data_IF_016162779867
#
_entry.id   IF_016162779867
#
_cell.length_a   1.000
_cell.length_b   1.000
_cell.length_c   1.000
_cell.angle_alpha   90.00
_cell.angle_beta   90.00
_cell.angle_gamma   90.00
#
_symmetry.space_group_name_H-M   'P 1'
#
loop_
_entity.id
_entity.type
_entity.pdbx_description
1 polymer ?
#
# COMPACT_ATOMS: atom_id res chain seq x y z
N UNK A 1 33.48 -1.04 -9.56
CA UNK A 1 32.77 -1.80 -8.52
C UNK A 1 31.02 -1.32 -7.96
N UNK A 2 31.59 -0.67 -6.80
CA UNK A 2 30.16 -0.08 -6.06
C UNK A 2 29.70 0.26 -7.29
N UNK A 3 29.56 1.54 -8.18
CA UNK A 3 28.36 1.90 -9.25
C UNK A 3 27.44 0.18 -9.66
N UNK A 4 28.85 -0.43 -10.20
CA UNK A 4 27.87 -1.71 -10.79
C UNK A 4 27.11 -2.70 -9.59
N UNK A 5 27.62 -2.90 -8.64
CA UNK A 5 26.68 -3.27 -7.31
C UNK A 5 25.51 -2.77 -6.96
N UNK A 6 25.81 -1.45 -7.06
CA UNK A 6 24.54 -0.60 -6.52
C UNK A 6 23.46 -0.61 -7.73
N UNK A 7 23.49 -1.15 -9.35
CA UNK A 7 22.93 -1.45 -10.21
C UNK A 7 22.55 -2.17 -10.13
N UNK A 8 23.21 -3.46 -10.43
CA UNK A 8 22.41 -4.69 -9.81
C UNK A 8 21.21 -4.71 -8.66
N UNK A 9 21.54 -4.44 -7.82
CA UNK A 9 21.06 -4.40 -6.75
C UNK A 9 19.87 -3.48 -6.38
N UNK A 10 19.75 -1.92 -7.21
CA UNK A 10 18.63 -1.50 -7.47
C UNK A 10 17.69 -2.37 -8.46
N UNK A 11 17.97 -2.79 -10.07
CA UNK A 11 17.68 -3.38 -10.16
C UNK A 11 16.82 -4.88 -10.05
N UNK A 12 17.70 -5.45 -9.06
CA UNK A 12 16.84 -6.61 -8.68
C UNK A 12 15.45 -6.68 -7.34
N UNK A 13 16.35 -5.31 -6.64
CA UNK A 13 15.00 -5.38 -5.88
C UNK A 13 14.25 -4.30 -5.79
N UNK A 14 14.48 -3.41 -6.58
CA UNK A 14 13.47 -2.22 -7.21
C UNK A 14 12.72 -2.94 -7.98
N UNK A 15 13.03 -3.43 -9.14
CA UNK A 15 11.61 -4.08 -9.89
C UNK A 15 11.14 -5.42 -9.41
N UNK A 16 11.66 -6.02 -8.93
CA UNK A 16 10.96 -7.08 -8.27
C UNK A 16 10.21 -6.47 -7.14
N UNK A 17 10.35 -5.29 -6.34
CA UNK A 17 9.83 -5.20 -5.24
C UNK A 17 8.51 -4.45 -5.65
N UNK A 18 8.53 -3.63 -6.56
CA UNK A 18 7.37 -3.09 -7.46
C UNK A 18 6.64 -4.39 -8.13
N UNK A 19 7.48 -5.45 -8.52
CA UNK A 19 6.12 -6.19 -8.79
C UNK A 19 5.67 -6.86 -7.93
N UNK A 20 6.03 -7.27 -6.81
CA UNK A 20 5.29 -8.16 -5.44
C UNK A 20 4.44 -6.72 -5.05
N UNK A 21 4.71 -5.63 -4.99
CA UNK A 21 3.61 -4.65 -4.77
C UNK A 21 2.73 -4.86 -5.64
N UNK A 22 1.98 -4.29 -6.84
CA UNK A 22 1.53 -4.33 -8.10
C UNK A 22 0.71 -5.60 -7.89
N UNK A 23 1.12 -7.15 -7.85
CA UNK A 23 0.61 -8.37 -7.49
C UNK A 23 0.14 -8.07 -6.61
N UNK A 24 0.39 -7.62 -4.82
CA UNK A 24 -0.15 -7.47 -3.97
C UNK A 24 -1.93 -6.42 -4.42
N UNK A 25 -1.50 -5.11 -4.50
CA UNK A 25 -2.35 -4.50 -5.20
C UNK A 25 -3.63 -5.23 -5.84
N UNK A 26 -2.95 -6.37 -7.06
CA UNK A 26 -4.35 -6.60 -7.83
C UNK A 26 -4.78 -7.64 -6.71
N UNK A 27 -4.16 -8.41 -6.25
CA UNK A 27 -4.86 -9.21 -5.17
C UNK A 27 -5.97 -8.40 -3.99
N UNK A 28 -5.56 -7.57 -3.46
CA UNK A 28 -5.91 -6.56 -2.88
C UNK A 28 -7.42 -6.28 -3.56
N UNK A 29 -7.38 -5.65 -4.54
CA UNK A 29 -8.71 -5.51 -5.20
C UNK A 29 -9.41 -6.42 -5.47
N UNK A 30 -8.60 -7.75 -6.04
CA UNK A 30 -9.79 -8.95 -6.38
C UNK A 30 -9.65 -9.55 -5.33
N UNK A 31 -10.15 -9.01 -3.71
CA UNK A 31 -10.59 -10.17 -3.02
C UNK A 31 -11.83 -10.60 -3.12
N UNK A 32 -11.53 -12.04 -3.81
CA UNK A 32 -12.61 -13.41 -3.70
C UNK A 32 -12.47 -13.91 -2.67
N UNK A 33 -12.11 -13.30 -1.39
CA UNK A 33 -12.40 -14.60 -0.24
C UNK A 33 -13.22 -15.12 -0.38
N UNK A 34 -13.60 -16.66 -0.36
CA UNK A 34 -14.65 -17.53 -0.44
C UNK A 34 -15.50 -16.85 0.85
N UNK A 35 -16.52 -16.09 0.42
CA UNK A 35 -17.17 -15.48 1.94
C UNK A 35 -18.38 -16.67 2.51
N UNK A 36 -18.46 -18.11 1.77
CA UNK A 36 -18.95 -19.23 2.09
C UNK A 36 -17.93 -20.11 3.00
N UNK A 37 -16.79 -20.07 2.99
CA UNK A 37 -16.01 -20.82 3.95
C UNK A 37 -15.41 -20.24 5.15
N UNK A 38 -15.65 -20.78 6.49
CA UNK A 38 -14.60 -20.96 7.94
C UNK A 38 -12.95 -20.69 7.40
N UNK A 39 -12.45 -19.47 6.38
CA UNK A 39 -11.39 -19.31 6.52
C UNK A 39 -11.38 -18.42 7.73
N UNK A 40 -10.51 -18.52 8.29
CA UNK A 40 -10.30 -17.36 9.71
C UNK A 40 -9.89 -16.15 8.66
N UNK A 41 -9.76 -15.83 7.50
CA UNK A 41 -9.26 -14.59 6.99
C UNK A 41 -10.34 -13.94 6.57
N UNK A 42 -10.47 -12.54 7.70
CA UNK A 42 -11.39 -11.43 7.23
C UNK A 42 -11.44 -10.64 5.54
N UNK A 43 -12.08 -10.75 4.91
CA UNK A 43 -12.42 -9.61 3.81
C UNK A 43 -11.82 -8.27 3.97
N UNK A 44 -11.08 -7.71 2.75
CA UNK A 44 -11.03 -6.29 3.13
C UNK A 44 -12.24 -5.46 2.83
N UNK A 45 -13.11 -6.26 2.25
CA UNK A 45 -14.55 -5.51 1.64
C UNK A 45 -15.65 -5.65 2.33
N UNK A 46 -15.67 -7.15 2.47
CA UNK A 46 -17.12 -7.87 1.82
C UNK A 46 -17.04 -8.49 3.68
N UNK A 47 -18.14 -8.44 4.26
CA UNK A 47 -18.97 -8.91 4.79
C UNK A 47 -18.96 -10.65 5.08
N UNK A 48 -18.90 -11.37 6.71
CA UNK A 48 -18.91 -13.02 6.20
C UNK A 48 -20.37 -13.40 6.81
N UNK A 49 -21.09 -13.62 5.70
CA UNK A 49 -22.31 -13.27 5.96
C UNK A 49 -22.99 -14.09 6.90
N UNK A 50 -22.90 -15.53 6.65
CA UNK A 50 -22.92 -16.11 7.86
C UNK A 50 -22.80 -15.63 9.14
N UNK A 51 -21.65 -15.03 9.51
CA UNK A 51 -21.03 -14.36 11.02
C UNK A 51 -21.94 -13.64 11.24
N UNK A 52 -22.38 -12.50 10.53
CA UNK A 52 -22.73 -11.45 9.77
C UNK A 52 -23.83 -11.38 10.96
N UNK A 53 -24.94 -12.08 9.90
CA UNK A 53 -26.33 -12.31 10.47
C UNK A 53 -26.60 -13.20 11.62
N UNK A 54 -25.74 -14.24 12.02
CA UNK A 54 -25.41 -15.20 13.85
C UNK A 54 -25.40 -13.69 14.33
N UNK A 55 -24.84 -12.60 13.98
CA UNK A 55 -24.51 -11.86 15.27
C UNK A 55 -25.53 -10.73 15.29
N UNK A 56 -26.93 -11.25 14.81
CA UNK A 56 -28.09 -9.86 14.70
C UNK A 56 -27.36 -8.89 13.68
N UNK A 57 -26.69 -9.01 12.45
CA UNK A 57 -26.95 -8.24 11.86
C UNK A 57 -28.27 -8.04 10.55
N UNK A 58 -28.13 -7.09 10.17
CA UNK A 58 -29.46 -6.53 9.37
C UNK A 58 -29.79 -5.57 8.16
N UNK A 59 -29.70 -6.31 6.74
CA UNK A 59 -29.62 -5.73 5.85
C UNK A 59 -31.03 -5.29 5.09
N UNK A 60 -31.38 -4.21 4.53
CA UNK A 60 -31.82 -3.23 4.23
C UNK A 60 -32.10 -2.72 2.34
N UNK A 61 -32.52 -3.27 1.50
CA UNK A 61 -32.80 -2.85 0.30
C UNK A 61 -33.36 -1.66 0.30
N UNK A 62 -32.86 -0.59 0.13
CA UNK A 62 -33.42 0.85 -0.36
C UNK A 62 -34.28 0.64 -1.39
N UNK A 63 -34.30 0.32 -2.51
CA UNK A 63 -34.89 0.31 -3.56
C UNK A 63 -36.26 -0.21 -3.06
N UNK A 64 -36.52 -1.37 -2.79
CA UNK A 64 -37.37 -2.35 -2.57
C UNK A 64 -38.13 -2.13 -0.79
N UNK A 65 -37.76 -1.84 -0.18
CA UNK A 65 -37.67 -1.67 1.11
C UNK A 65 -37.67 -2.99 1.73
N UNK A 66 -36.85 -4.38 1.74
CA UNK A 66 -36.66 -5.47 2.34
C UNK A 66 -35.77 -5.76 2.74
N UNK A 67 -36.68 -6.60 3.93
CA UNK A 67 -35.40 -6.42 5.19
C UNK A 67 -34.97 -7.67 5.48
N UNK A 68 -33.53 -7.84 5.11
CA UNK A 68 -33.28 -9.50 5.16
C UNK A 68 -32.50 -9.32 6.54
N UNK A 69 -32.50 -10.54 7.69
CA UNK A 69 -31.89 -10.90 9.24
C UNK A 69 -33.03 -12.48 8.79
N UNK A 70 -31.85 -12.66 10.44
CA UNK A 70 -32.20 -14.33 10.68
C UNK A 70 -33.59 -13.97 11.13
N UNK A 71 -34.62 -14.86 10.58
CA UNK A 71 -35.58 -15.45 11.05
C UNK A 71 -35.71 -16.58 11.80
N UNK A 72 -36.63 -16.49 13.27
CA UNK A 72 -37.43 -17.31 13.66
C UNK A 72 -38.39 -18.03 12.78
N UNK A 73 -37.95 -19.28 12.31
CA UNK A 73 -40.02 -19.86 11.94
C UNK A 73 -40.56 -20.41 12.42
N UNK A 74 -41.95 -20.20 12.15
CA UNK A 74 -42.76 -20.74 13.58
C UNK A 74 -42.78 -21.74 14.06
N UNK A 75 -42.23 -22.58 12.66
CA UNK A 75 -42.59 -24.29 13.34
C UNK A 75 -41.07 -24.90 13.69
N UNK A 76 -39.64 -23.79 14.26
CA UNK A 76 -38.63 -24.46 14.42
C UNK A 76 -37.84 -23.32 15.76
N UNK A 77 -37.50 -23.87 16.43
CA UNK A 77 -36.65 -23.53 17.91
C UNK A 77 -35.70 -23.06 16.69
N UNK A 78 -34.94 -22.95 15.74
CA UNK A 78 -34.04 -22.65 15.59
C UNK A 78 -33.78 -21.35 14.43
N UNK A 79 -32.96 -19.97 14.65
CA UNK A 79 -32.99 -19.13 13.29
C UNK A 79 -32.74 -19.62 12.12
N UNK A 80 -33.57 -19.47 11.46
CA UNK A 80 -32.99 -19.68 9.63
C UNK A 80 -32.42 -18.29 8.82
N UNK A 81 -30.85 -18.54 8.32
CA UNK A 81 -30.55 -17.45 7.52
C UNK A 81 -31.28 -16.96 6.10
N UNK A 82 -31.28 -15.88 5.76
CA UNK A 82 -32.52 -15.48 5.44
C UNK A 82 -31.96 -15.83 3.76
N UNK A 83 -32.55 -16.68 3.20
CA UNK A 83 -32.10 -18.00 1.93
C UNK A 83 -32.02 -17.06 0.23
N UNK A 84 -32.38 -15.76 0.58
CA UNK A 84 -32.65 -15.03 -0.91
C UNK A 84 -30.85 -14.15 -0.59
N UNK A 85 -29.83 -14.00 0.01
CA UNK A 85 -28.90 -13.50 0.78
C UNK A 85 -27.38 -14.16 0.96
N UNK A 86 -27.74 -16.04 0.70
CA UNK A 86 -27.35 -17.15 0.99
C UNK A 86 -26.26 -17.08 -0.20
N UNK A 87 -25.79 -16.31 -1.48
CA UNK A 87 -24.85 -16.60 -2.41
C UNK A 87 -24.58 -15.28 -2.84
N UNK A 88 -25.03 -13.93 -1.90
CA UNK A 88 -24.76 -12.76 -2.31
C UNK A 88 -23.54 -12.30 -1.58
N UNK A 89 -22.29 -11.23 -2.35
CA UNK A 89 -21.52 -10.48 -1.63
C UNK A 89 -21.94 -9.43 -0.56
N UNK A 90 -21.79 -8.93 0.43
CA UNK A 90 -22.23 -7.78 0.88
C UNK A 90 -20.88 -6.73 1.32
N UNK A 91 -20.67 -6.11 0.30
CA UNK A 91 -19.47 -5.42 0.58
C UNK A 91 -19.74 -4.08 1.58
N UNK A 92 -19.02 -3.60 2.43
CA UNK A 92 -19.42 -2.35 3.78
C UNK A 92 -18.15 -1.43 3.22
N UNK A 93 -16.98 -2.18 2.36
CA UNK A 93 -15.69 -0.54 2.42
C UNK A 93 -15.63 -0.40 1.02
N UNK A 94 -15.63 0.71 0.13
CA UNK A 94 -15.62 1.65 0.70
C UNK A 94 -16.83 2.38 0.86
N UNK A 95 -18.02 1.73 -0.32
CA UNK A 95 -19.49 2.16 -0.05
C UNK A 95 -19.72 0.66 0.66
N UNK A 96 -21.29 0.55 1.05
CA UNK A 96 -22.47 -0.15 1.05
C UNK A 96 -22.94 -0.72 -0.51
N UNK A 97 -22.88 -1.68 -1.20
CA UNK A 97 -23.00 -2.21 -2.18
C UNK A 97 -23.67 -3.75 -1.99
N UNK A 98 -24.63 -4.01 -2.48
CA UNK A 98 -24.66 -6.04 -2.63
C UNK A 98 -24.02 -6.22 -4.05
N UNK A 99 -22.99 -7.10 -4.27
CA UNK A 99 -22.71 -7.65 -5.54
C UNK A 99 -23.12 -9.02 -5.55
N UNK A 100 -23.74 -9.27 -6.86
CA UNK A 100 -23.70 -10.75 -7.72
C UNK A 100 -22.79 -10.83 -8.09
N UNK A 101 -22.69 -12.65 -7.96
CA UNK A 101 -21.50 -13.15 -8.91
C UNK A 101 -22.67 -13.48 -10.18
N UNK A 102 -21.45 -13.41 -11.26
CA UNK A 102 -21.80 -12.58 -12.86
C UNK A 102 -23.33 -13.43 -13.29
N UNK A 103 -24.63 -12.75 -13.16
CA UNK A 103 -26.02 -12.99 -13.79
C UNK A 103 -26.07 -12.22 -14.70
N UNK A 104 -25.97 -12.61 -15.71
CA UNK A 104 -26.45 -11.50 -17.09
C UNK A 104 -28.18 -11.09 -16.83
N UNK A 105 -28.78 -11.37 -16.20
CA UNK A 105 -30.45 -10.62 -15.72
C UNK A 105 -30.37 -9.63 -14.45
N UNK A 106 -29.40 -9.52 -13.56
CA UNK A 106 -29.55 -8.79 -12.70
C UNK A 106 -28.71 -7.67 -12.58
N UNK A 107 -28.94 -6.70 -11.94
CA UNK A 107 -28.53 -5.29 -11.86
C UNK A 107 -27.41 -5.71 -10.96
N UNK A 108 -25.82 -5.23 -11.74
CA UNK A 108 -24.64 -5.52 -11.23
C UNK A 108 -24.12 -5.17 -9.37
N UNK A 109 -24.91 -3.86 -8.98
CA UNK A 109 -24.85 -3.64 -7.68
C UNK A 109 -26.57 -3.20 -7.23
N UNK A 110 -26.67 -3.34 -5.97
CA UNK A 110 -27.84 -2.63 -5.18
C UNK A 110 -27.58 -1.68 -3.93
N UNK A 111 -28.19 -0.89 -4.22
CA UNK A 111 -27.97 0.54 -2.93
C UNK A 111 -28.43 -0.13 -1.54
N UNK A 112 -28.06 -0.51 -0.54
CA UNK A 112 -28.12 -1.13 0.83
C UNK A 112 -27.87 0.05 2.58
N UNK A 113 -28.86 -0.23 3.04
CA UNK A 113 -28.74 -0.30 4.37
C UNK A 113 -28.36 -1.46 5.01
N UNK A 114 -26.81 -1.59 5.65
CA UNK A 114 -26.51 -2.49 7.08
C UNK A 114 -26.02 -2.29 7.87
N UNK A 115 -26.64 -2.44 9.22
CA UNK A 115 -26.60 -2.16 10.66
C UNK A 115 -26.25 -3.77 11.46
N UNK A 116 -25.66 -3.63 12.37
CA UNK A 116 -25.65 -4.57 13.41
C UNK A 116 -26.54 -4.23 15.14
N UNK A 117 -27.36 -4.74 15.31
CA UNK A 117 -27.91 -4.76 16.70
C UNK A 117 -27.08 -5.13 17.60
N UNK A 118 -26.65 -4.86 18.76
CA UNK A 118 -25.51 -5.21 20.02
C UNK A 118 -26.20 -4.73 20.98
N UNK A 119 -26.98 -5.66 22.15
CA UNK A 119 -27.22 -5.43 23.24
C UNK A 119 -28.01 -3.76 23.33
N UNK A 120 -29.41 -3.90 22.41
CA UNK A 120 -30.36 -2.96 22.38
C UNK A 120 -29.65 -1.76 21.31
N UNK A 121 -28.68 -1.76 20.93
CA UNK A 121 -28.02 -0.59 20.21
C UNK A 121 -27.67 -0.91 18.67
N UNK A 122 -27.99 -0.16 17.63
CA UNK A 122 -28.16 -0.06 16.27
C UNK A 122 -26.58 0.73 16.40
N UNK A 123 -25.75 0.06 15.85
CA UNK A 123 -24.45 0.37 14.64
C UNK A 123 -24.47 0.27 12.93
N UNK A 124 -25.08 1.68 12.69
CA UNK A 124 -24.89 1.62 11.22
C UNK A 124 -23.48 1.54 10.48
N UNK A 125 -23.24 0.44 9.86
CA UNK A 125 -22.05 0.44 8.70
C UNK A 125 -21.72 1.30 8.02
N UNK A 126 -23.22 1.91 7.47
CA UNK A 126 -22.89 2.43 5.90
C UNK A 126 -23.35 4.22 5.96
N UNK A 127 -22.34 4.80 6.63
CA UNK A 127 -22.38 6.12 7.13
C UNK A 127 -21.35 7.09 6.36
N UNK A 128 -22.39 7.96 5.75
CA UNK A 128 -21.60 8.52 4.31
C UNK A 128 -21.07 9.92 4.60
N UNK A 129 -21.12 10.41 5.85
CA UNK A 129 -20.20 11.64 6.23
C UNK A 129 -18.76 10.71 6.49
N UNK A 130 -18.03 9.81 6.51
CA UNK A 130 -17.32 9.34 6.80
C UNK A 130 -16.44 8.90 5.53
N UNK A 131 -16.86 9.08 4.60
CA UNK A 131 -16.48 9.54 3.05
C UNK A 131 -15.20 10.39 2.53
N UNK A 132 -15.99 11.18 2.76
CA UNK A 132 -15.02 12.60 2.47
C UNK A 132 -13.43 12.56 3.30
N UNK A 133 -13.56 12.24 4.76
CA UNK A 133 -12.03 11.85 5.66
C UNK A 133 -11.37 10.85 5.25
N UNK A 134 -12.47 9.87 4.50
CA UNK A 134 -11.57 8.54 3.79
C UNK A 134 -11.07 9.04 3.31
N UNK A 135 -11.42 9.35 2.42
CA UNK A 135 -11.08 9.92 0.61
C UNK A 135 -10.09 10.72 0.46
N UNK A 136 -9.99 11.24 1.36
CA UNK A 136 -9.10 12.68 1.65
C UNK A 136 -7.57 11.77 1.91
N UNK A 137 -7.90 11.23 3.40
CA UNK A 137 -6.42 10.36 3.54
C UNK A 137 -6.12 9.31 2.43
N UNK A 138 -6.92 8.43 2.25
CA UNK A 138 -6.47 7.60 1.40
C UNK A 138 -5.37 7.92 -0.06
N UNK A 139 -6.26 9.29 -0.79
CA UNK A 139 -5.63 10.17 -1.84
C UNK A 139 -4.32 10.46 -1.70
N UNK A 140 -4.26 11.13 -0.55
CA UNK A 140 -3.21 11.55 0.22
C UNK A 140 -1.90 10.52 0.12
N UNK A 141 -2.34 9.26 0.54
CA UNK A 141 -1.55 8.15 1.11
C UNK A 141 -0.91 7.76 -0.41
N UNK A 142 -1.99 7.27 -1.49
CA UNK A 142 -1.77 6.74 -2.53
C UNK A 142 -0.82 8.05 -3.66
N UNK A 143 -0.90 9.27 -2.95
CA UNK A 143 0.23 10.14 -3.68
C UNK A 143 1.27 10.03 -3.47
N UNK A 144 1.58 10.29 -1.87
CA UNK A 144 2.99 10.24 -1.23
C UNK A 144 3.73 8.53 -1.91
N UNK A 145 2.87 7.44 -1.89
CA UNK A 145 3.01 6.67 -2.23
C UNK A 145 3.78 6.35 -3.92
N UNK A 146 2.90 7.21 -4.65
CA UNK A 146 3.46 6.93 -5.95
C UNK A 146 4.72 8.22 -6.89
N UNK A 147 4.66 8.92 -5.64
CA UNK A 147 6.23 9.95 -5.37
C UNK A 147 7.05 8.98 -5.03
N UNK A 148 6.86 7.76 -4.26
CA UNK A 148 8.14 6.81 -3.73
C UNK A 148 8.27 5.96 -4.92
N UNK A 149 7.45 5.43 -5.60
CA UNK A 149 7.66 4.88 -6.79
C UNK A 149 8.36 5.48 -7.50
N UNK A 150 7.82 6.77 -8.04
CA UNK A 150 8.69 7.73 -9.20
C UNK A 150 10.08 7.94 -8.36
N UNK A 151 10.31 8.19 -6.97
CA UNK A 151 11.90 8.50 -6.89
C UNK A 151 12.51 6.93 -7.07
N UNK A 152 11.98 5.75 -6.67
CA UNK A 152 12.30 4.73 -6.94
C UNK A 152 13.10 4.28 -8.43
N UNK A 153 12.05 4.90 -8.96
CA UNK A 153 12.95 4.93 -10.83
C UNK A 153 13.77 5.74 -10.98
N UNK A 154 13.81 6.40 -10.26
CA UNK A 154 14.71 8.11 -10.55
C UNK A 154 16.22 7.39 -10.39
N UNK A 155 16.08 6.78 -9.27
CA UNK A 155 17.38 6.12 -8.53
C UNK A 155 18.32 5.13 -9.13
N UNK A 156 17.07 4.13 -9.60
CA UNK A 156 17.07 3.17 -11.05
C UNK A 156 18.13 4.12 -11.86
N UNK A 157 17.40 4.63 -12.77
CA UNK A 157 18.38 5.79 -14.08
C UNK A 157 19.43 6.14 -13.71
N UNK A 158 19.40 7.03 -12.48
CA UNK A 158 20.40 7.78 -11.77
C UNK A 158 22.07 6.33 -11.35
N UNK A 159 21.73 5.34 -11.30
CA UNK A 159 22.63 4.10 -10.81
C UNK A 159 22.60 3.53 -12.38
N UNK A 160 22.21 3.46 -13.11
CA UNK A 160 22.89 3.47 -14.19
C UNK A 160 23.74 4.54 -15.44
N UNK A 161 23.55 5.69 -15.20
CA UNK A 161 23.84 6.61 -15.58
C UNK A 161 25.29 6.74 -14.68
N UNK A 162 25.43 6.76 -13.39
CA UNK A 162 27.04 6.71 -12.60
C UNK A 162 27.51 5.64 -13.55
N UNK A 163 27.40 4.55 -13.66
CA UNK A 163 27.78 3.07 -14.24
C UNK A 163 28.42 3.89 -16.00
N UNK A 164 28.10 4.38 -16.63
CA UNK A 164 28.03 4.54 -18.06
C UNK A 164 28.93 5.56 -18.02
N UNK A 165 28.83 7.01 -17.24
CA UNK A 165 29.59 7.74 -17.64
C UNK A 165 31.09 7.25 -16.65
N UNK A 166 31.97 7.03 -17.42
CA UNK A 166 33.57 6.88 -16.40
C UNK A 166 33.70 7.63 -15.45
N UNK A 167 33.33 8.66 -15.63
CA UNK A 167 32.95 9.94 -14.54
C UNK A 167 31.70 10.18 -14.15
N UNK A 168 31.90 9.25 -12.99
CA UNK A 168 30.79 9.23 -12.00
C UNK A 168 30.71 11.01 -11.25
N UNK A 169 30.35 11.67 -11.69
CA UNK A 169 29.57 13.27 -11.39
C UNK A 169 29.23 13.22 -9.84
N UNK A 170 30.11 13.73 -9.21
CA UNK A 170 29.65 14.32 -7.58
C UNK A 170 28.04 13.98 -7.09
N UNK A 171 27.67 15.09 -8.27
CA UNK A 171 26.62 15.55 -8.27
C UNK A 171 25.44 14.43 -8.48
N UNK A 172 25.41 13.63 -9.44
CA UNK A 172 24.76 12.22 -9.30
C UNK A 172 24.66 11.65 -8.23
N UNK A 173 25.63 11.08 -7.97
CA UNK A 173 25.63 10.48 -6.81
C UNK A 173 24.78 10.95 -5.07
N UNK A 174 25.52 12.40 -5.24
CA UNK A 174 24.70 12.97 -4.24
C UNK A 174 23.09 13.25 -4.73
N UNK A 175 22.42 13.34 -6.06
CA UNK A 175 21.09 13.41 -6.05
C UNK A 175 20.63 12.17 -5.91
N UNK A 176 21.28 10.64 -6.21
CA UNK A 176 20.43 9.73 -5.53
C UNK A 176 20.46 9.66 -4.21
N UNK A 177 21.08 9.87 -3.52
CA UNK A 177 21.51 9.68 -1.74
C UNK A 177 19.62 10.60 -1.40
N UNK A 178 19.82 11.47 -2.03
CA UNK A 178 18.53 12.46 -1.87
C UNK A 178 17.53 12.21 -2.65
N UNK A 179 17.57 11.69 -3.52
CA UNK A 179 16.26 10.94 -4.09
C UNK A 179 15.64 9.40 -3.34
N UNK A 180 16.75 9.06 -2.42
CA UNK A 180 16.47 7.89 -1.69
C UNK A 180 15.72 8.17 -0.78
N UNK A 181 16.35 9.37 0.14
CA UNK A 181 15.73 9.58 1.48
C UNK A 181 14.27 10.14 1.42
N UNK A 182 14.22 11.14 0.29
CA UNK A 182 12.60 11.47 0.03
C UNK A 182 11.87 10.17 -0.30
N UNK A 183 12.38 8.94 -1.03
CA UNK A 183 11.94 7.59 -1.19
C UNK A 183 11.39 7.66 -0.51
N UNK A 184 12.43 6.98 0.73
CA UNK A 184 11.89 6.13 2.33
C UNK A 184 10.87 6.97 2.86
N UNK A 185 10.96 8.43 2.91
CA UNK A 185 9.96 9.17 3.30
C UNK A 185 8.41 8.82 3.06
N UNK A 186 8.42 9.08 1.24
CA UNK A 186 7.20 9.30 0.57
C UNK A 186 6.55 8.13 0.98
N UNK A 187 7.61 6.73 0.99
CA UNK A 187 6.68 5.37 0.16
C UNK A 187 6.05 5.30 2.47
N UNK A 188 7.00 5.78 3.39
CA UNK A 188 6.40 5.46 4.77
C UNK A 188 5.39 6.33 4.99
N UNK A 189 5.31 7.29 4.51
CA UNK A 189 3.89 8.22 4.98
C UNK A 189 2.73 7.94 3.89
N UNK A 190 3.18 7.45 2.67
CA UNK A 190 1.79 6.61 2.19
C UNK A 190 1.19 5.44 2.73
N UNK A 191 2.46 4.71 3.27
CA UNK A 191 1.72 3.76 3.88
C UNK A 191 0.88 3.47 4.87
N UNK A 192 1.66 4.82 5.68
CA UNK A 192 0.78 5.30 7.11
C UNK A 192 -0.76 5.62 6.57
N UNK A 193 -0.76 6.44 5.66
CA UNK A 193 -1.74 7.07 5.24
C UNK A 193 -2.81 6.34 4.92
N UNK A 194 -2.68 5.49 3.91
CA UNK A 194 -3.05 4.06 3.67
C UNK A 194 -4.09 3.24 4.63
N UNK A 195 -2.61 2.67 5.35
CA UNK A 195 -3.23 1.62 6.43
C UNK A 195 -4.18 2.40 7.59
N UNK A 196 -3.78 3.56 8.03
CA UNK A 196 -5.09 4.85 8.80
C UNK A 196 -6.31 4.46 8.38
N UNK A 197 -6.37 4.86 6.84
CA UNK A 197 -7.72 5.06 5.94
C UNK A 197 -8.40 3.94 5.76
N UNK A 198 -7.67 2.60 5.87
CA UNK A 198 -8.34 1.65 5.85
C UNK A 198 -9.03 1.21 7.36
N UNK A 199 -8.29 1.28 8.29
CA UNK A 199 -8.72 1.25 10.14
C UNK A 199 -9.82 2.04 10.24
N UNK A 200 -9.91 3.73 10.06
CA UNK A 200 -10.35 4.87 9.74
C UNK A 200 -12.12 4.33 9.53
N UNK A 201 -12.57 3.15 8.70
CA UNK A 201 -13.79 3.01 8.09
C UNK A 201 -14.72 2.43 9.15
N UNK A 202 -14.02 1.35 10.03
CA UNK A 202 -15.29 0.99 10.80
C UNK A 202 -14.59 1.20 12.35
N UNK A 203 -13.95 2.52 12.11
CA UNK A 203 -13.52 3.15 13.54
C UNK A 203 -15.02 3.61 14.40
N UNK A 204 -15.66 4.05 13.37
CA UNK A 204 -17.02 4.91 14.47
C UNK A 204 -18.37 4.11 14.62
N UNK A 205 -18.17 2.63 14.42
CA UNK A 205 -18.03 1.34 14.95
C UNK A 205 -17.58 0.80 16.42
N UNK A 206 -18.36 1.65 17.14
CA UNK A 206 -17.55 1.42 18.71
C UNK A 206 -18.27 -0.15 19.28
N UNK A 207 -17.73 -0.74 18.68
CA UNK A 207 -17.41 -2.47 18.93
C UNK A 207 -15.76 -2.76 19.39
N UNK A 208 -15.48 -3.77 19.82
CA UNK A 208 -13.92 -4.12 20.47
C UNK A 208 -13.59 -5.15 19.09
N UNK A 209 -12.26 -4.98 18.82
CA UNK A 209 -11.73 -6.12 17.18
C UNK A 209 -12.42 -7.10 17.53
N UNK A 210 -12.48 -8.01 18.51
CA UNK A 210 -13.42 -9.04 19.05
C UNK A 210 -14.43 -9.83 18.33
N UNK A 211 -15.16 -8.39 19.04
CA UNK A 211 -16.97 -8.36 18.53
C UNK A 211 -16.95 -8.02 17.17
N UNK A 212 -16.14 -7.04 15.98
CA UNK A 212 -16.13 -6.92 14.82
C UNK A 212 -15.70 -8.48 14.09
N UNK A 213 -14.73 -8.77 14.34
CA UNK A 213 -14.18 -10.40 13.84
C UNK A 213 -15.63 -11.17 13.90
N UNK A 214 -16.14 -11.52 15.30
CA UNK A 214 -17.35 -12.06 15.30
C UNK A 214 -18.69 -11.90 14.81
N UNK A 215 -18.43 -10.64 14.72
CA UNK A 215 -19.62 -10.23 13.96
C UNK A 215 -19.23 -10.50 11.97
N UNK A 216 -18.43 -10.94 12.01
CA UNK A 216 -17.74 -11.30 10.39
C UNK A 216 -17.51 -9.64 9.64
N UNK A 217 -17.22 -8.47 10.26
CA UNK A 217 -16.44 -7.45 9.49
C UNK A 217 -15.71 -7.36 9.09
N UNK A 218 -15.50 -6.78 8.17
CA UNK A 218 -14.30 -6.77 7.29
C UNK A 218 -12.84 -5.78 7.90
N UNK A 219 -11.73 -6.71 7.75
CA UNK A 219 -10.82 -5.80 8.30
C UNK A 219 -9.90 -5.54 7.42
N UNK A 220 -10.23 -4.01 7.06
CA UNK A 220 -9.05 -3.59 5.27
C UNK A 220 -7.88 -3.86 5.74
N UNK A 221 -7.05 -3.99 5.73
CA UNK A 221 -5.11 -3.60 5.70
C UNK A 221 -4.32 -4.46 4.91
N UNK A 222 -3.61 -3.75 4.64
CA UNK A 222 -2.04 -4.35 3.60
C UNK A 222 -1.94 -6.15 3.39
N UNK A 223 -2.35 -6.56 2.54
CA UNK A 223 -1.73 -8.23 2.18
C UNK A 223 -0.48 -7.81 2.26
N UNK A 224 0.17 -9.37 2.89
CA UNK A 224 1.22 -9.56 2.67
C UNK A 224 1.86 -9.65 1.73
N UNK A 225 1.75 -9.50 0.52
CA UNK A 225 2.56 -9.25 -0.76
C UNK A 225 2.56 -7.49 -0.82
N UNK A 226 1.84 -6.77 -0.44
CA UNK A 226 1.79 -5.15 -0.65
C UNK A 226 2.85 -5.06 0.53
N UNK A 227 3.02 -5.45 1.94
CA UNK A 227 3.79 -4.91 2.65
C UNK A 227 5.13 -5.61 2.16
N UNK A 228 5.49 -7.10 1.85
CA UNK A 228 6.24 -7.54 1.54
C UNK A 228 7.61 -6.76 0.31
N UNK A 229 6.29 -6.00 -0.49
CA UNK A 229 7.08 -5.35 -1.44
C UNK A 229 7.32 -3.56 -1.14
N UNK A 230 6.23 -3.44 -0.67
CA UNK A 230 6.85 -2.14 0.59
C UNK A 230 7.88 -2.09 0.72
N UNK A 231 8.40 -3.15 1.86
CA UNK A 231 9.50 -3.69 2.60
C UNK A 231 10.53 -3.29 1.72
N UNK A 232 10.53 -4.15 0.90
CA UNK A 232 11.70 -4.25 -0.35
C UNK A 232 11.75 -2.91 -0.58
N UNK A 233 11.24 -2.47 -1.35
CA UNK A 233 11.24 -0.71 -2.04
C UNK A 233 12.12 0.21 -0.74
N UNK A 234 11.58 -0.22 0.70
CA UNK A 234 12.25 0.78 1.87
C UNK A 234 13.69 0.78 1.84
N UNK A 235 14.03 -1.02 2.07
CA UNK A 235 15.45 -1.40 1.99
C UNK A 235 16.29 -0.92 0.90
N UNK A 236 15.55 -0.94 0.00
CA UNK A 236 16.55 -0.83 -1.74
C UNK A 236 16.94 1.09 -1.20
N UNK A 237 15.81 1.84 -0.88
CA UNK A 237 15.91 2.78 -0.47
C UNK A 237 17.33 3.55 0.53
N UNK A 238 17.20 2.57 1.54
CA UNK A 238 17.97 2.45 2.82
C UNK A 238 19.40 2.23 2.18
N UNK A 239 19.48 1.32 1.20
CA UNK A 239 21.15 0.55 0.35
C UNK A 239 21.35 1.68 -0.07
N UNK A 240 20.64 2.37 -1.38
CA UNK A 240 21.26 3.03 -1.81
C UNK A 240 21.80 4.56 -1.11
N UNK A 241 21.21 5.02 -0.37
CA UNK A 241 21.67 6.07 0.65
C UNK A 241 22.55 5.58 1.10
N UNK A 242 23.25 4.21 1.64
CA UNK A 242 24.42 3.79 1.85
C UNK A 242 25.46 3.68 0.84
N UNK A 243 25.38 3.18 -0.12
CA UNK A 243 26.66 3.53 -1.54
C UNK A 243 26.70 4.33 -1.90
N UNK A 244 25.48 4.86 -2.51
CA UNK A 244 25.94 6.29 -2.97
C UNK A 244 26.75 7.64 -2.21
N UNK A 245 26.27 7.49 -1.07
CA UNK A 245 27.02 8.30 0.10
C UNK A 245 28.69 7.14 0.11
N UNK A 246 28.79 6.25 0.76
CA UNK A 246 29.95 6.01 0.54
C UNK A 246 30.81 6.71 -0.93
N UNK A 247 30.22 5.98 -1.92
CA UNK A 247 30.42 6.35 -3.38
C UNK A 247 31.04 7.94 -3.38
N UNK A 248 29.72 8.80 -3.29
CA UNK A 248 30.71 10.22 -2.74
C UNK A 248 31.80 10.56 -2.34
N UNK A 249 32.08 10.01 -1.14
CA UNK A 249 32.97 10.65 -0.24
C UNK A 249 34.44 9.62 -0.69
N UNK A 250 34.46 8.59 -0.93
CA UNK A 250 35.56 8.21 -1.60
C UNK A 250 36.03 8.74 -3.08
N UNK A 251 34.81 9.24 -3.75
CA UNK A 251 35.47 10.31 -4.53
C UNK A 251 36.03 11.09 -4.75
N UNK A 252 35.18 12.30 -3.24
CA UNK A 252 35.91 13.58 -2.94
C UNK A 252 37.15 13.30 -2.37
N UNK A 253 37.56 12.40 -2.11
CA UNK A 253 38.94 11.89 -1.65
C UNK A 253 39.97 11.81 -2.74
N UNK A 254 39.64 11.23 -4.08
CA UNK A 254 40.16 10.82 -5.03
C UNK A 254 40.38 12.13 -5.89
N UNK A 255 39.26 12.96 -6.24
CA UNK A 255 39.07 14.18 -6.68
C UNK A 255 40.29 15.67 -6.13
N UNK A 256 40.40 15.21 -4.67
CA UNK A 256 40.84 16.13 -3.78
C UNK A 256 42.49 15.73 -3.92
N UNK A 257 43.28 13.96 -4.34
CA UNK A 257 44.20 13.94 -4.37
C UNK A 257 44.66 13.94 -6.06
N UNK A 258 43.95 13.98 -6.96
CA UNK A 258 44.05 14.37 -8.18
C UNK A 258 44.45 16.02 -8.56
N UNK A 259 44.16 16.92 -7.82
CA UNK A 259 43.89 18.41 -7.71
C UNK A 259 44.83 18.24 -7.39
N UNK A 260 45.57 17.84 -5.99
CA UNK A 260 47.23 18.60 -5.39
C UNK A 260 48.26 17.42 -6.45
N UNK A 261 47.77 16.44 -7.03
CA UNK A 261 48.75 16.00 -8.07
C UNK A 261 49.25 17.14 -9.34
N UNK A 262 47.76 17.53 -9.26
CA UNK A 262 47.90 18.02 -10.92
C UNK A 262 48.54 19.69 -10.42
N UNK A 263 48.33 19.75 -9.32
CA UNK A 263 49.26 21.34 -8.54
C UNK A 263 49.99 21.43 -8.65
N UNK A 264 51.06 20.05 -8.13
CA UNK A 264 52.07 19.94 -7.85
C UNK A 264 52.80 19.99 -9.82
N UNK A 265 52.65 19.09 -10.50
CA UNK A 265 52.91 19.05 -12.10
C UNK A 265 53.31 20.58 -12.55
N UNK A 266 52.05 21.44 -12.29
CA UNK A 266 52.15 22.21 -13.00
C UNK A 266 53.31 23.26 -12.11
N UNK A 267 53.43 23.48 -10.93
CA UNK A 267 54.11 23.97 -10.10
C UNK A 267 55.75 23.43 -10.71
N UNK A 268 55.85 22.19 -11.11
CA UNK A 268 57.21 21.46 -11.78
C UNK A 268 57.40 22.03 -13.02
N UNK A 269 56.53 22.04 -13.98
CA UNK A 269 56.44 22.58 -15.04
C UNK A 269 56.92 24.00 -15.03
N UNK A 270 56.61 24.94 -14.37
CA UNK A 270 56.59 26.54 -14.23
C UNK A 270 58.01 26.52 -13.46
N UNK A 271 58.34 25.50 -12.65
CA UNK A 271 60.07 25.68 -12.20
C UNK A 271 61.18 25.03 -12.96
N UNK A 272 60.48 24.14 -14.08
CA UNK A 272 61.78 23.94 -15.39
C UNK A 272 61.32 25.45 -16.19
N UNK A 273 60.72 25.65 -16.53
CA UNK A 273 60.84 27.17 -17.75
C UNK A 273 61.89 27.48 -16.99
N UNK A 274 61.50 28.76 -15.86
CA UNK A 274 62.23 29.37 -14.95
C UNK A 274 63.85 29.37 -14.70
N UNK A 275 64.02 27.67 -15.07
CA UNK A 275 65.72 27.33 -15.20
C UNK A 275 66.39 26.97 -16.38
N UNK A 276 65.31 27.25 -17.58
CA UNK A 276 65.77 27.46 -19.16
C UNK A 276 66.27 28.98 -19.40
N UNK A 277 65.60 30.02 -18.76
CA UNK A 277 66.04 31.14 -18.84
C UNK A 277 67.10 31.82 -18.12
#
# INVERSE_FOLDING_TARGET
>A
MISAVAVIFSLAFGIYGMIIFFKGVIQFLDDNSDMTKEKDEMSNFYVQTDRFFKSNGVLIDMDTGEVFKMIMPINTGALRFPDDVADRKIRIFPFCSQEYEFSIHYRQSFNIKVYLIKNGKKYDLCVKNLTNEFEKRIITGVVFFLLGLLLTLTIIILNIKSMTNSCVNSNTNLGSAISSFLGVIGLAIGAIFITTSLGYFLDHVKLTREEKTKAGLPEPKLNGKMTAGLVLLIVLHLINIFINTIGAILRHKELKELRERAFEIDLKKNRRNRKSE
#
